data_IF_797278908905
#
_entry.id   IF_797278908905
#
_cell.length_a   1.000
_cell.length_b   1.000
_cell.length_c   1.000
_cell.angle_alpha   90.00
_cell.angle_beta   90.00
_cell.angle_gamma   90.00
#
_symmetry.space_group_name_H-M   'P 1'
#
loop_
_entity.id
_entity.type
_entity.pdbx_description
1 polymer ?
#
# COMPACT_ATOMS: atom_id res chain seq x y z
N UNK A 1 5.15 1.24 27.68
CA UNK A 1 3.49 0.90 27.01
C UNK A 1 3.71 -0.37 25.88
N UNK A 2 3.93 -1.54 26.60
CA UNK A 2 3.87 -2.55 25.36
C UNK A 2 2.99 -2.99 24.36
N UNK A 3 3.09 -2.47 23.45
CA UNK A 3 1.68 -2.55 22.29
C UNK A 3 1.59 -4.04 22.09
N UNK A 4 0.61 -4.47 22.64
CA UNK A 4 0.20 -5.63 22.23
C UNK A 4 -0.75 -5.70 20.76
N UNK A 5 0.19 -5.77 20.02
CA UNK A 5 0.40 -5.64 18.77
C UNK A 5 -0.29 -6.93 17.90
N UNK A 6 -1.38 -6.75 17.54
CA UNK A 6 -1.85 -7.88 17.32
C UNK A 6 -1.25 -8.46 15.61
N UNK A 7 -0.24 -8.70 15.61
CA UNK A 7 0.37 -8.91 14.33
C UNK A 7 0.06 -9.26 13.43
N UNK A 8 0.07 -8.88 12.32
CA UNK A 8 -0.28 -8.76 11.01
C UNK A 8 0.51 -9.73 10.31
N UNK A 9 -0.17 -10.40 9.23
CA UNK A 9 0.30 -11.25 8.56
C UNK A 9 1.05 -11.17 7.19
N UNK A 10 2.80 -11.12 7.02
CA UNK A 10 3.34 -10.61 5.77
C UNK A 10 3.74 -11.91 5.47
N UNK A 11 4.07 -12.03 3.95
CA UNK A 11 4.67 -12.53 2.91
C UNK A 11 6.01 -12.27 2.95
N UNK A 12 6.46 -11.73 2.86
CA UNK A 12 8.04 -10.33 2.59
C UNK A 12 8.16 -8.93 2.88
N UNK A 13 9.54 -8.82 2.65
CA UNK A 13 9.97 -7.58 2.84
C UNK A 13 10.91 -7.54 1.21
N UNK A 14 11.08 -6.16 0.70
CA UNK A 14 11.72 -6.22 -0.37
C UNK A 14 12.23 -4.70 -0.31
N UNK A 15 14.29 -4.76 -0.17
CA UNK A 15 14.80 -3.27 -0.19
C UNK A 15 14.81 -2.53 -1.53
N UNK A 16 15.10 -1.91 -1.81
CA UNK A 16 15.45 -0.71 -2.78
C UNK A 16 14.63 -1.31 -3.83
N UNK A 17 13.60 -1.30 -4.25
CA UNK A 17 12.75 -1.65 -5.10
C UNK A 17 12.23 -0.07 -5.68
N UNK A 18 12.04 -0.15 -6.90
CA UNK A 18 11.58 0.75 -8.13
C UNK A 18 10.06 0.23 -8.78
N UNK A 19 10.16 -0.85 -8.29
CA UNK A 19 8.88 -0.84 -9.28
C UNK A 19 7.17 -0.76 -8.64
N UNK A 20 7.62 -0.40 -7.26
CA UNK A 20 6.03 -0.12 -6.02
C UNK A 20 5.98 0.92 -5.76
N UNK A 21 6.10 1.97 -6.91
CA UNK A 21 6.15 3.47 -6.24
C UNK A 21 7.58 4.08 -7.38
N UNK A 22 7.51 5.56 -7.11
CA UNK A 22 8.28 6.28 -7.51
C UNK A 22 9.61 6.10 -6.43
N UNK A 23 11.09 6.20 -6.57
CA UNK A 23 12.10 6.30 -6.03
C UNK A 23 12.29 4.95 -5.19
N UNK A 24 13.62 4.99 -4.68
CA UNK A 24 13.55 3.74 -3.95
C UNK A 24 12.72 3.56 -2.72
N UNK A 25 12.41 2.32 -2.51
CA UNK A 25 11.10 2.00 -1.38
C UNK A 25 11.12 0.55 -0.88
N UNK A 26 11.40 0.60 0.15
CA UNK A 26 11.04 -0.46 1.61
C UNK A 26 9.62 -1.00 0.98
N UNK A 27 9.40 -2.06 0.68
CA UNK A 27 7.87 -2.66 0.13
C UNK A 27 7.77 -3.78 0.77
N UNK A 28 6.52 -3.97 2.11
CA UNK A 28 6.02 -4.93 2.83
C UNK A 28 4.57 -5.59 2.37
N UNK A 29 5.11 -6.78 2.06
CA UNK A 29 3.79 -7.84 1.21
C UNK A 29 3.41 -8.40 1.79
N UNK A 30 2.16 -8.17 2.13
CA UNK A 30 0.94 -8.68 2.95
C UNK A 30 0.55 -10.29 2.51
N UNK A 31 0.32 -11.31 3.34
CA UNK A 31 -0.33 -11.94 2.97
C UNK A 31 -1.80 -12.08 2.86
N UNK A 32 -2.88 -12.53 2.34
CA UNK A 32 -4.10 -12.47 2.35
C UNK A 32 -4.94 -11.38 1.73
N UNK A 33 -5.66 -11.59 0.75
CA UNK A 33 -6.13 -10.82 -0.32
C UNK A 33 -7.74 -11.51 -0.88
N UNK A 34 -9.00 -10.84 -0.54
CA UNK A 34 -10.13 -11.79 -0.81
C UNK A 34 -10.62 -11.49 -2.44
N UNK A 35 -9.92 -10.49 -2.90
CA UNK A 35 -9.82 -10.06 -4.48
C UNK A 35 -9.92 -11.69 -5.87
N UNK A 36 -9.18 -12.11 -5.19
CA UNK A 36 -8.88 -13.19 -6.29
C UNK A 36 -8.66 -12.54 -7.71
N UNK A 37 -8.05 -11.75 -7.62
CA UNK A 37 -8.03 -11.43 -9.20
C UNK A 37 -7.57 -12.10 -10.26
N UNK A 38 -8.28 -12.48 -11.62
CA UNK A 38 -7.51 -13.61 -12.39
C UNK A 38 -6.62 -12.36 -13.49
N UNK A 39 -5.47 -13.62 -13.17
CA UNK A 39 -4.42 -12.98 -13.33
C UNK A 39 -3.80 -12.12 -12.69
N UNK A 40 -3.40 -11.89 -11.55
CA UNK A 40 -3.04 -11.53 -10.50
C UNK A 40 -1.51 -11.92 -10.51
N UNK A 41 -0.83 -10.94 -10.04
CA UNK A 41 1.30 -11.34 -10.56
C UNK A 41 1.29 -11.76 -9.22
N UNK A 42 0.50 -11.79 -8.08
CA UNK A 42 0.64 -12.48 -6.51
C UNK A 42 -0.12 -13.35 -5.73
N UNK A 43 -0.92 -14.24 -7.54
CA UNK A 43 -1.35 -15.26 -6.70
C UNK A 43 -1.11 -15.96 -5.32
N UNK A 44 -0.34 -16.20 -4.97
CA UNK A 44 0.10 -16.99 -3.81
C UNK A 44 0.30 -16.20 -2.66
N UNK A 45 -0.30 -15.06 -2.58
CA UNK A 45 -0.68 -14.11 -1.47
C UNK A 45 -1.60 -14.13 -1.22
N UNK A 46 -2.59 -14.79 -2.11
CA UNK A 46 -4.43 -14.59 -1.56
C UNK A 46 -4.67 -15.47 -0.36
N UNK A 47 -3.49 -16.68 0.15
CA UNK A 47 -4.04 -17.01 1.37
C UNK A 47 -3.27 -16.56 2.75
N UNK A 48 -4.32 -16.07 3.37
CA UNK A 48 -3.07 -15.47 4.45
C UNK A 48 -2.11 -16.83 5.54
N UNK A 49 -2.49 -17.88 5.11
CA UNK A 49 -1.60 -18.86 5.95
C UNK A 49 -0.33 -19.00 5.25
N UNK A 50 -0.36 -18.53 4.16
CA UNK A 50 1.52 -18.42 3.70
C UNK A 50 1.95 -16.98 3.73
N UNK A 51 1.57 -16.66 4.97
CA UNK A 51 1.63 -15.40 5.66
C UNK A 51 3.12 -15.56 7.28
N UNK A 52 4.01 -15.23 7.49
CA UNK A 52 4.53 -14.92 8.71
C UNK A 52 4.15 -13.93 9.48
N UNK A 53 3.46 -14.25 10.95
CA UNK A 53 3.47 -13.47 11.96
C UNK A 53 4.12 -12.42 12.43
N UNK A 54 4.48 -11.17 12.29
CA UNK A 54 5.83 -10.12 12.13
C UNK A 54 5.20 -9.11 13.13
N UNK A 55 5.80 -8.63 14.06
CA UNK A 55 5.33 -7.13 15.30
C UNK A 55 5.81 -5.63 14.21
N UNK A 56 4.86 -4.61 14.29
CA UNK A 56 5.43 -3.62 13.75
C UNK A 56 6.77 -2.87 14.75
N UNK A 57 6.68 -3.56 15.68
CA UNK A 57 8.28 -3.34 16.04
C UNK A 57 9.90 -4.20 15.28
N UNK A 58 9.02 -5.54 15.02
CA UNK A 58 10.32 -6.07 13.72
C UNK A 58 10.33 -5.52 12.66
N UNK A 59 8.94 -4.66 11.67
CA UNK A 59 8.81 -4.18 10.45
C UNK A 59 9.28 -2.69 10.87
N UNK A 60 9.02 -2.15 12.00
CA UNK A 60 10.02 -0.87 11.80
C UNK A 60 11.58 -0.73 11.88
N UNK A 61 12.37 -2.14 12.63
CA UNK A 61 13.71 -2.18 12.36
C UNK A 61 14.47 -2.21 11.31
N UNK A 62 13.46 -2.57 9.88
CA UNK A 62 13.53 -3.15 8.73
C UNK A 62 13.54 -1.76 8.06
N UNK A 63 12.07 -0.99 8.02
CA UNK A 63 12.43 0.22 7.58
C UNK A 63 12.43 1.34 7.90
N UNK A 64 13.45 1.30 8.77
CA UNK A 64 14.70 2.18 9.63
C UNK A 64 16.08 1.96 9.39
N UNK A 65 16.37 1.02 8.89
CA UNK A 65 17.39 0.41 8.34
C UNK A 65 18.15 0.71 7.22
N UNK A 66 16.89 1.45 5.94
CA UNK A 66 17.29 2.63 4.67
C UNK A 66 16.86 3.61 5.43
N UNK A 67 17.57 4.79 5.81
CA UNK A 67 17.12 6.02 5.67
C UNK A 67 17.03 6.82 4.67
N UNK A 68 17.23 6.08 3.55
CA UNK A 68 16.72 7.01 2.10
C UNK A 68 15.68 6.38 1.33
N UNK A 69 15.20 5.24 1.42
CA UNK A 69 14.00 4.38 0.80
C UNK A 69 12.83 5.05 1.87
N UNK A 70 11.33 5.18 0.45
CA UNK A 70 10.15 5.34 1.49
C UNK A 70 9.63 4.04 1.65
N UNK A 71 7.90 4.09 1.72
CA UNK A 71 7.72 3.07 2.12
C UNK A 71 6.12 2.09 0.79
N UNK A 72 6.11 1.05 0.79
CA UNK A 72 5.13 0.34 -0.02
C UNK A 72 4.53 -0.47 0.85
N UNK A 73 3.36 -0.57 0.92
CA UNK A 73 2.24 -1.33 1.05
C UNK A 73 1.80 -2.30 0.10
N UNK A 74 1.97 -3.39 0.45
CA UNK A 74 1.51 -4.75 -0.72
C UNK A 74 1.44 -5.52 -0.74
N UNK A 75 1.69 -6.76 -1.64
CA UNK A 75 1.62 -8.35 -1.77
C UNK A 75 0.22 -8.90 -1.68
N UNK A 76 -0.38 -9.39 -0.74
CA UNK A 76 -1.90 -9.69 -1.03
C UNK A 76 -2.81 -8.17 -0.89
N UNK A 77 -3.53 -8.06 0.10
CA UNK A 77 -4.32 -6.63 0.28
C UNK A 77 -3.92 -6.03 1.43
N UNK A 78 -3.55 -4.74 1.54
CA UNK A 78 -3.15 -4.33 2.90
C UNK A 78 -4.13 -3.64 3.02
N UNK A 79 -5.01 -3.27 2.88
CA UNK A 79 -6.86 -3.00 3.40
C UNK A 79 -7.36 -4.21 4.23
N UNK A 80 -7.25 -5.31 3.64
CA UNK A 80 -7.74 -6.51 4.07
C UNK A 80 -7.30 -6.50 5.57
N UNK A 81 -6.09 -5.99 5.51
CA UNK A 81 -5.82 -6.40 7.50
C UNK A 81 -5.10 -4.61 7.49
N UNK A 82 -6.24 -3.83 7.28
CA UNK A 82 -6.57 -2.58 7.68
C UNK A 82 -5.90 -1.78 8.90
N UNK A 83 -6.10 -2.58 10.09
CA UNK A 83 -6.00 -2.31 11.39
C UNK A 83 -4.84 -2.10 11.67
N UNK A 84 -3.87 -3.38 11.85
CA UNK A 84 -2.51 -3.49 11.25
C UNK A 84 -1.49 -2.71 11.13
N UNK A 85 -1.76 -2.58 9.49
CA UNK A 85 -1.24 -1.65 8.89
C UNK A 85 -1.60 -0.06 9.33
N UNK A 86 -2.84 0.17 9.79
CA UNK A 86 -2.49 1.64 10.10
C UNK A 86 -1.70 1.83 11.36
N UNK A 87 -1.64 0.95 12.28
CA UNK A 87 -0.69 0.87 13.60
C UNK A 87 0.86 1.34 12.80
N UNK A 88 1.18 0.36 11.93
CA UNK A 88 1.91 0.09 10.96
C UNK A 88 2.60 1.66 10.58
N UNK A 89 1.75 1.93 9.58
CA UNK A 89 1.59 3.80 9.19
C UNK A 89 1.72 4.61 10.04
N UNK A 90 0.79 4.93 11.28
CA UNK A 90 1.16 5.58 12.18
C UNK A 90 2.78 5.28 13.28
N UNK A 91 3.29 4.22 13.20
CA UNK A 91 4.69 4.62 13.84
C UNK A 91 5.68 4.91 12.62
N UNK A 92 5.50 4.39 11.46
CA UNK A 92 5.92 5.21 10.72
C UNK A 92 5.89 7.06 10.24
N UNK A 93 5.12 7.24 10.63
CA UNK A 93 4.91 8.77 10.32
C UNK A 93 5.27 9.41 11.76
N UNK A 94 5.10 8.56 12.94
CA UNK A 94 5.68 9.36 14.17
C UNK A 94 7.30 9.37 14.29
N UNK A 95 7.63 8.77 13.79
CA UNK A 95 9.31 8.24 13.73
C UNK A 95 10.35 8.73 12.14
N UNK A 96 9.79 8.89 11.37
CA UNK A 96 9.82 9.45 9.90
C UNK A 96 9.11 10.85 9.43
N UNK A 97 9.90 11.41 8.70
CA UNK A 97 9.16 11.77 6.70
C UNK A 97 8.80 10.65 5.91
N UNK A 98 8.87 9.51 5.97
CA UNK A 98 8.63 9.08 4.71
C UNK A 98 7.53 8.71 3.94
N UNK A 99 7.31 8.62 2.65
CA UNK A 99 6.26 8.92 1.92
C UNK A 99 5.92 7.15 1.91
N UNK A 100 4.57 7.20 2.13
CA UNK A 100 3.88 6.07 2.26
C UNK A 100 2.54 5.74 0.87
N UNK A 101 3.07 4.13 0.26
CA UNK A 101 2.09 4.31 -0.80
C UNK A 101 1.34 2.93 -0.85
N UNK A 102 0.25 2.52 -1.32
CA UNK A 102 -0.14 1.58 -0.73
C UNK A 102 -1.27 0.94 -2.15
N UNK A 103 -1.08 -0.35 -1.89
CA UNK A 103 -1.74 -0.92 -3.39
C UNK A 103 -2.92 -1.98 -3.00
N UNK A 104 -4.16 -1.15 -3.54
CA UNK A 104 -5.57 -2.15 -2.92
C UNK A 104 -6.20 -2.61 -4.29
N UNK A 105 -6.86 -3.68 -3.95
CA UNK A 105 -8.16 -4.03 -4.70
C UNK A 105 -9.67 -3.57 -4.66
N UNK A 106 -9.70 -2.74 -3.80
CA UNK A 106 -10.37 -1.85 -2.85
C UNK A 106 -10.71 -0.80 -3.54
N UNK A 107 -12.11 -0.06 -3.77
CA UNK A 107 -12.15 1.09 -4.38
C UNK A 107 -12.28 1.94 -2.90
N UNK A 108 -11.49 3.43 -3.71
CA UNK A 108 -11.67 4.60 -2.79
C UNK A 108 -12.63 4.64 -1.60
N UNK A 109 -13.80 4.83 -2.40
CA UNK A 109 -15.25 5.54 -2.44
C UNK A 109 -15.70 4.30 -1.39
N UNK A 110 -15.20 2.87 -1.38
CA UNK A 110 -15.46 2.02 -0.19
C UNK A 110 -14.91 1.96 1.07
N UNK A 111 -13.70 2.15 0.90
CA UNK A 111 -12.71 2.48 2.03
C UNK A 111 -12.84 3.45 3.11
N UNK A 112 -13.41 4.66 2.29
CA UNK A 112 -13.99 5.66 3.27
C UNK A 112 -14.93 5.53 3.95
N UNK A 113 -15.65 4.64 3.65
CA UNK A 113 -17.17 3.99 4.38
C UNK A 113 -16.81 2.74 6.23
N UNK A 114 -15.42 2.51 5.49
CA UNK A 114 -15.21 1.60 6.50
C UNK A 114 -14.02 2.14 7.81
N UNK A 115 -14.24 1.68 9.23
CA UNK A 115 -13.54 3.20 10.16
C UNK A 115 -11.99 2.53 10.26
N UNK A 116 -11.92 1.15 10.00
CA UNK A 116 -10.88 0.75 10.21
C UNK A 116 -9.74 0.95 8.50
N UNK A 117 -10.09 0.74 7.34
CA UNK A 117 -9.42 1.14 6.34
C UNK A 117 -9.71 2.62 5.66
N UNK A 118 -10.44 3.92 7.10
CA UNK A 118 -10.30 5.13 6.82
C UNK A 118 -9.23 5.37 7.55
N UNK A 119 -8.72 4.90 8.91
CA UNK A 119 -8.15 5.07 9.69
C UNK A 119 -6.02 4.44 8.75
N UNK A 120 -6.14 3.76 8.15
CA UNK A 120 -5.28 3.92 7.67
C UNK A 120 -4.93 4.67 6.27
N UNK A 121 -6.13 4.94 5.42
CA UNK A 121 -6.43 6.03 4.65
C UNK A 121 -5.61 7.58 5.32
N UNK A 122 -5.88 8.01 6.32
CA UNK A 122 -5.72 8.91 7.31
C UNK A 122 -3.89 9.20 7.29
N UNK A 123 -3.50 7.96 7.00
CA UNK A 123 -1.75 8.01 7.54
C UNK A 123 -1.12 7.24 6.14
N UNK A 124 -1.62 7.17 4.98
CA UNK A 124 -0.94 7.24 3.65
C UNK A 124 -0.52 8.55 2.93
N UNK A 125 -0.02 8.89 2.09
CA UNK A 125 -0.14 9.50 0.67
C UNK A 125 -0.58 9.33 -0.25
N UNK A 126 -0.16 8.08 -0.81
CA UNK A 126 -0.68 7.64 -2.03
C UNK A 126 -1.37 5.85 -2.31
N UNK A 127 -2.66 6.20 -3.00
CA UNK A 127 -2.92 4.92 -2.85
C UNK A 127 -3.58 4.39 -4.13
N UNK A 128 -2.93 3.44 -4.64
CA UNK A 128 -3.15 2.81 -6.15
C UNK A 128 -4.67 1.89 -6.22
N UNK A 129 -5.77 2.30 -6.85
CA UNK A 129 -6.86 1.50 -6.06
C UNK A 129 -7.29 0.64 -7.00
N UNK A 130 -8.29 0.01 -7.04
CA UNK A 130 -9.14 -0.46 -8.11
C UNK A 130 -8.58 -2.55 -7.76
N UNK A 131 -9.38 -3.34 -8.56
CA UNK A 131 -8.87 -4.59 -8.87
C UNK A 131 -8.19 -4.19 -9.74
N UNK A 132 -7.22 -5.51 -10.06
CA UNK A 132 -6.79 -5.82 -11.40
C UNK A 132 -7.57 -6.11 -12.48
N UNK A 133 -7.85 -5.58 -13.56
CA UNK A 133 -8.57 -6.14 -14.74
C UNK A 133 -7.74 -6.95 -15.68
N UNK A 134 -7.44 -8.33 -16.24
CA UNK A 134 -6.69 -9.16 -16.70
C UNK A 134 -7.35 -7.97 -18.92
N UNK A 135 -8.23 -7.99 -19.19
CA UNK A 135 -8.89 -7.25 -20.25
C UNK A 135 -8.01 -6.44 -20.30
N UNK A 136 -7.76 -5.38 -19.21
CA UNK A 136 -7.16 -4.21 -19.33
C UNK A 136 -6.15 -3.97 -18.70
N UNK A 137 -5.29 -4.98 -19.00
CA UNK A 137 -3.92 -4.89 -18.92
C UNK A 137 -3.20 -4.17 -19.13
N UNK A 138 -2.01 -3.09 -19.29
CA UNK A 138 -1.55 -2.38 -19.80
C UNK A 138 0.12 -2.05 -19.24
N UNK A 139 1.62 -3.05 -20.03
CA UNK A 139 2.81 -2.90 -18.90
C UNK A 139 3.19 -1.37 -19.25
N UNK A 140 2.95 -0.41 -20.09
CA UNK A 140 3.20 1.25 -20.36
C UNK A 140 2.46 2.00 -19.23
N UNK A 141 1.76 1.19 -18.25
CA UNK A 141 1.11 2.18 -17.40
C UNK A 141 2.17 2.06 -16.05
N UNK A 142 2.30 3.48 -15.69
CA UNK A 142 3.19 3.51 -14.16
C UNK A 142 2.54 3.44 -12.98
N UNK A 143 2.81 1.88 -12.35
CA UNK A 143 2.83 1.90 -11.40
C UNK A 143 1.31 1.12 -10.72
N UNK A 144 0.70 0.39 -12.25
CA UNK A 144 -0.81 -0.04 -12.07
C UNK A 144 -0.41 -0.83 -13.17
N UNK A 145 -1.60 -2.40 -13.01
CA UNK A 145 -1.35 -2.96 -13.32
C UNK A 145 -2.47 -3.24 -14.54
N UNK A 146 -3.08 -2.82 -14.70
CA UNK A 146 -4.75 -2.42 -15.52
C UNK A 146 -4.93 -0.91 -15.74
N UNK A 147 -5.67 -0.20 -16.68
CA UNK A 147 -5.99 1.03 -17.40
C UNK A 147 -6.87 1.42 -15.97
N UNK A 148 -7.64 0.30 -15.40
CA UNK A 148 -9.15 1.19 -14.29
C UNK A 148 -8.67 1.54 -13.52
N UNK A 149 -7.06 0.98 -12.81
CA UNK A 149 -6.85 1.28 -11.57
C UNK A 149 -6.47 2.90 -11.52
N UNK A 150 -6.35 3.29 -10.30
CA UNK A 150 -6.13 4.80 -10.17
C UNK A 150 -5.04 4.98 -8.84
N UNK A 151 -3.95 6.04 -9.52
CA UNK A 151 -3.26 6.60 -8.96
C UNK A 151 -3.66 7.93 -7.76
N UNK A 152 -4.04 7.80 -6.66
CA UNK A 152 -4.76 8.73 -5.96
C UNK A 152 -3.82 9.53 -4.85
N UNK A 153 -4.54 11.18 -5.18
CA UNK A 153 -3.05 11.59 -3.38
C UNK A 153 -5.00 11.57 -2.42
N UNK A 154 -4.06 10.63 -1.75
CA UNK A 154 -5.33 10.37 -0.43
C UNK A 154 -5.67 11.60 0.38
N UNK A 155 -4.60 12.21 0.97
CA UNK A 155 -5.16 13.56 1.56
C UNK A 155 -6.06 14.63 1.30
N UNK A 156 -5.33 14.50 -0.43
CA UNK A 156 -6.54 15.67 -0.97
C UNK A 156 -7.49 15.52 -1.08
N UNK A 157 -7.66 14.45 -1.69
CA UNK A 157 -9.29 13.27 -1.58
C UNK A 157 -9.76 13.54 -0.17
N UNK A 158 -9.63 13.29 0.79
CA UNK A 158 -10.13 13.06 2.09
C UNK A 158 -10.24 14.65 2.43
N UNK A 159 -9.67 15.12 2.20
CA UNK A 159 -10.15 16.72 2.53
C UNK A 159 -10.93 17.75 1.94
N UNK A 160 -11.18 17.23 0.26
CA UNK A 160 -11.91 17.69 -0.54
C UNK A 160 -13.11 16.91 -0.53
N UNK A 161 -13.37 15.31 0.17
CA UNK A 161 -14.49 14.84 -0.06
C UNK A 161 -14.33 14.31 -1.44
N UNK A 162 -13.39 14.33 -2.29
CA UNK A 162 -13.77 13.18 -3.45
C UNK A 162 -12.51 12.61 -3.91
N UNK A 163 -12.18 11.40 -5.09
CA UNK A 163 -10.85 11.27 -5.54
C UNK A 163 -10.29 12.45 -6.28
N UNK A 164 -9.39 12.83 -6.24
CA UNK A 164 -7.95 13.42 -6.81
C UNK A 164 -6.78 12.55 -6.91
N UNK A 165 -6.86 12.18 -8.65
CA UNK A 165 -6.13 11.45 -8.89
C UNK A 165 -4.48 12.18 -9.28
N UNK A 166 -3.46 11.39 -9.20
CA UNK A 166 -2.20 11.69 -9.79
C UNK A 166 -2.14 11.73 -10.84
N UNK A 167 -1.69 12.48 -11.77
CA UNK A 167 -1.13 11.70 -13.01
C UNK A 167 0.75 12.15 -13.44
N UNK A 168 0.76 10.97 -13.48
CA UNK A 168 2.31 10.82 -13.31
C UNK A 168 2.71 10.87 -14.92
N UNK A 169 3.68 11.28 -15.32
CA UNK A 169 4.14 11.21 -16.84
C UNK A 169 5.81 10.98 -16.56
N UNK A 170 6.19 10.34 -18.28
CA UNK A 170 7.87 10.21 -18.06
C UNK A 170 8.41 11.87 -17.63
N UNK A 171 7.57 12.90 -17.87
CA UNK A 171 8.13 14.25 -17.35
C UNK A 171 8.12 14.53 -15.70
N UNK A 172 6.90 13.69 -15.35
CA UNK A 172 7.21 14.03 -13.77
C UNK A 172 6.34 12.13 -13.03
N UNK A 173 7.50 11.69 -13.20
CA UNK A 173 7.63 10.37 -12.33
C UNK A 173 7.40 10.48 -11.06
N UNK A 174 7.87 11.86 -10.27
CA UNK A 174 7.51 11.60 -8.99
C UNK A 174 6.75 12.91 -8.55
N UNK A 175 5.45 13.01 -8.19
CA UNK A 175 4.62 14.59 -8.18
C UNK A 175 4.83 14.55 -6.59
N UNK A 176 5.02 16.03 -6.77
CA UNK A 176 4.63 16.74 -5.27
C UNK A 176 3.48 16.70 -4.83
N UNK A 177 3.12 16.28 -3.33
CA UNK A 177 2.02 15.46 -2.73
C UNK A 177 1.37 16.43 -2.40
#
# INVERSE_FOLDING_TARGET
>A
LRSRGLGDVYKRQVHDTMVDGPGFRTSIYCAGCPNHCPGCHNPQSWDISHGTMTSTDELMKEIMSDPFANVTFSGGDPMFQAKGFAELARAIREQSSKSIWCFTGYLFENLVKNPEQLELLRQIDVLVDGPFVQALRDEDLFFRGSSNQRIINVQKSLKEGRVIELNLTTENPNPVL
#
